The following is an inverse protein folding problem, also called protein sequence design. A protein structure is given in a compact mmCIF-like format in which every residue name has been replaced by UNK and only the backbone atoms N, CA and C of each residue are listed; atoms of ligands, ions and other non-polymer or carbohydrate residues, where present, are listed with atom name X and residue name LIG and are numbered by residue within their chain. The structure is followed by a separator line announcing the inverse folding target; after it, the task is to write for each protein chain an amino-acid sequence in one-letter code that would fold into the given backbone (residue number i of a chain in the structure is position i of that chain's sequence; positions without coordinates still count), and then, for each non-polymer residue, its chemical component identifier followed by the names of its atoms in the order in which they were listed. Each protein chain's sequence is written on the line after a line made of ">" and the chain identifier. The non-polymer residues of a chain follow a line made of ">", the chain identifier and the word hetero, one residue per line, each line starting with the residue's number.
data_IF_148435485495
#
_entry.id   IF_148435485495
#
_cell.length_a   1.000
_cell.length_b   1.000
_cell.length_c   1.000
_cell.angle_alpha   90.00
_cell.angle_beta   90.00
_cell.angle_gamma   90.00
#
_symmetry.space_group_name_H-M   'P 1'
#
loop_
_entity.id
_entity.type
_entity.pdbx_description
1 polymer ?
#
# COMPACT_ATOMS: atom_id res chain seq x y z
N UNK A 1 19.56 -42.95 29.40
CA UNK A 1 18.28 -41.96 28.73
C UNK A 1 17.09 -41.72 29.30
N UNK A 2 17.27 -40.18 29.80
CA UNK A 2 16.82 -40.01 31.23
C UNK A 2 15.77 -39.18 30.87
N UNK A 3 14.73 -39.50 31.66
CA UNK A 3 13.31 -39.31 31.64
C UNK A 3 13.05 -37.60 31.80
N UNK A 4 13.80 -36.64 32.18
CA UNK A 4 13.60 -35.25 32.00
C UNK A 4 14.29 -34.75 30.37
N UNK A 5 14.88 -35.56 29.94
CA UNK A 5 15.12 -35.36 28.08
C UNK A 5 13.72 -35.97 27.51
N UNK A 6 12.98 -36.97 27.32
CA UNK A 6 11.56 -36.58 26.97
C UNK A 6 10.93 -36.09 27.50
N UNK A 7 10.92 -35.79 28.72
CA UNK A 7 9.61 -34.32 29.34
C UNK A 7 9.89 -33.10 28.18
N UNK A 8 11.24 -32.73 28.12
CA UNK A 8 11.86 -31.71 27.35
C UNK A 8 11.17 -31.74 26.48
N UNK A 9 11.83 -32.67 25.49
CA UNK A 9 11.45 -32.79 24.05
C UNK A 9 10.27 -32.59 24.00
N UNK A 10 9.35 -33.50 24.77
CA UNK A 10 7.64 -33.73 24.67
C UNK A 10 6.88 -31.98 24.88
N UNK A 11 7.86 -31.01 25.73
CA UNK A 11 7.45 -29.64 25.78
C UNK A 11 7.65 -28.71 24.48
N UNK A 12 8.69 -29.10 24.20
CA UNK A 12 9.22 -28.24 23.25
C UNK A 12 8.55 -28.84 21.66
N UNK A 13 8.44 -29.87 21.55
CA UNK A 13 7.60 -30.03 20.58
C UNK A 13 5.79 -29.69 20.29
N UNK A 14 5.71 -29.34 21.91
CA UNK A 14 4.19 -29.01 21.88
C UNK A 14 4.26 -27.59 21.74
N UNK A 15 5.29 -26.48 22.04
CA UNK A 15 4.84 -24.72 22.03
C UNK A 15 5.17 -24.58 20.74
N UNK A 16 5.84 -25.48 19.96
CA UNK A 16 6.21 -25.21 18.55
C UNK A 16 5.08 -24.87 17.99
N UNK A 17 4.43 -26.78 18.03
CA UNK A 17 3.12 -26.53 17.02
C UNK A 17 1.88 -25.95 17.38
N UNK A 18 1.72 -25.42 18.91
CA UNK A 18 0.81 -24.58 18.99
C UNK A 18 0.80 -23.36 18.85
N UNK A 19 2.39 -22.65 18.62
CA UNK A 19 2.41 -21.45 18.20
C UNK A 19 2.60 -21.46 16.70
N UNK A 20 2.81 -21.96 15.90
CA UNK A 20 2.20 -21.99 14.48
C UNK A 20 0.95 -21.79 13.71
N UNK A 21 0.46 -22.98 14.73
CA UNK A 21 -0.90 -23.21 14.53
C UNK A 21 -1.79 -21.95 14.84
N UNK A 22 -1.49 -21.26 16.18
CA UNK A 22 -2.45 -19.87 16.40
C UNK A 22 -1.71 -18.92 15.53
N UNK A 23 -0.79 -18.98 15.16
CA UNK A 23 -0.49 -17.64 13.98
C UNK A 23 -1.17 -18.05 12.55
N UNK A 24 -0.67 -19.20 12.41
CA UNK A 24 -1.55 -19.13 11.05
C UNK A 24 -3.15 -19.19 11.16
N UNK A 25 -3.67 -19.26 11.86
CA UNK A 25 -5.11 -18.82 12.61
C UNK A 25 -5.22 -17.48 12.46
N UNK A 26 -4.48 -16.73 12.97
CA UNK A 26 -4.72 -15.46 12.93
C UNK A 26 -4.51 -14.72 12.20
N UNK A 27 -3.22 -14.73 11.50
CA UNK A 27 -2.79 -14.36 10.12
C UNK A 27 -4.11 -14.63 9.04
N UNK A 28 -4.94 -15.65 9.22
CA UNK A 28 -6.09 -16.12 8.42
C UNK A 28 -7.24 -15.06 8.54
N UNK A 29 -7.43 -14.74 9.97
CA UNK A 29 -8.38 -14.33 10.63
C UNK A 29 -8.18 -12.41 10.14
N UNK A 30 -7.13 -12.05 10.25
CA UNK A 30 -6.34 -10.49 9.95
C UNK A 30 -6.69 -10.49 8.53
N UNK A 31 -6.38 -11.10 7.82
CA UNK A 31 -6.50 -11.26 6.00
C UNK A 31 -7.77 -11.21 5.94
N UNK A 32 -8.52 -11.99 6.40
CA UNK A 32 -10.28 -12.26 6.31
C UNK A 32 -11.03 -10.85 6.60
N UNK A 33 -10.66 -10.14 7.87
CA UNK A 33 -10.88 -8.87 8.08
C UNK A 33 -10.09 -7.78 7.06
N UNK A 34 -9.09 -7.72 6.66
CA UNK A 34 -8.83 -7.01 5.83
C UNK A 34 -9.79 -6.79 4.43
N UNK A 35 -9.77 -8.05 3.86
CA UNK A 35 -10.76 -8.15 2.90
C UNK A 35 -11.98 -7.90 2.83
N UNK A 36 -12.34 -7.80 4.01
CA UNK A 36 -14.10 -7.57 4.55
C UNK A 36 -14.24 -5.90 4.61
N UNK A 37 -13.06 -5.25 5.04
CA UNK A 37 -13.36 -4.08 4.94
C UNK A 37 -13.19 -3.34 4.03
N UNK A 38 -12.04 -3.89 3.28
CA UNK A 38 -11.79 -4.09 1.80
C UNK A 38 -13.62 -3.78 0.97
N UNK A 39 -13.96 -5.05 1.06
CA UNK A 39 -15.42 -5.19 0.55
C UNK A 39 -16.46 -4.23 0.38
N UNK A 40 -16.03 -3.83 1.73
CA UNK A 40 -16.90 -2.63 2.84
C UNK A 40 -16.84 -1.45 1.96
N UNK A 41 -15.68 -1.05 2.10
CA UNK A 41 -14.98 -0.04 0.71
C UNK A 41 -15.39 0.51 -0.25
N UNK A 42 -15.57 -0.16 -0.97
CA UNK A 42 -14.81 -0.58 -2.33
C UNK A 42 -16.04 0.09 -2.90
N UNK A 43 -17.29 -0.56 -2.86
CA UNK A 43 -18.59 -0.31 -2.99
C UNK A 43 -18.89 1.55 -2.61
N UNK A 44 -18.37 2.01 -1.81
CA UNK A 44 -18.51 3.49 -1.37
C UNK A 44 -17.69 4.21 -2.13
N UNK A 45 -16.76 3.84 -2.06
CA UNK A 45 -15.51 4.33 -3.87
C UNK A 45 -16.05 4.53 -5.44
N UNK A 46 -16.79 3.66 -5.22
CA UNK A 46 -17.39 3.56 -6.83
C UNK A 46 -18.37 4.55 -6.97
N UNK A 47 -19.45 4.53 -5.79
CA UNK A 47 -20.29 5.58 -5.51
C UNK A 47 -19.58 6.73 -5.45
N UNK A 48 -19.09 7.36 -4.78
CA UNK A 48 -18.25 9.04 -4.44
C UNK A 48 -17.69 8.84 -6.00
N UNK A 49 -16.69 8.16 -6.70
CA UNK A 49 -16.05 8.53 -8.25
C UNK A 49 -17.73 8.68 -9.20
N UNK A 50 -18.05 7.64 -9.21
CA UNK A 50 -19.30 8.51 -9.90
C UNK A 50 -20.07 9.10 -10.30
N UNK A 51 -21.02 9.50 -9.16
CA UNK A 51 -21.08 10.57 -8.76
C UNK A 51 -20.69 12.50 -8.91
N UNK A 52 -19.30 12.37 -9.12
CA UNK A 52 -18.43 13.54 -9.34
C UNK A 52 -17.81 13.42 -10.67
N UNK A 53 -18.15 12.57 -11.39
CA UNK A 53 -17.28 11.97 -12.81
C UNK A 53 -17.10 13.11 -13.58
N UNK A 54 -18.70 13.26 -14.35
CA UNK A 54 -19.09 14.23 -14.93
C UNK A 54 -18.68 15.62 -14.90
N UNK A 55 -18.70 16.16 -13.68
CA UNK A 55 -18.26 17.57 -13.15
C UNK A 55 -16.74 17.24 -12.98
N UNK A 56 -15.89 16.51 -12.75
CA UNK A 56 -14.67 16.46 -12.58
C UNK A 56 -13.71 16.02 -13.63
N UNK A 57 -14.29 15.94 -14.69
CA UNK A 57 -13.74 15.47 -16.13
C UNK A 57 -13.45 17.05 -17.14
N UNK A 58 -14.13 18.10 -16.53
CA UNK A 58 -13.68 19.48 -16.82
C UNK A 58 -12.68 19.73 -15.90
N UNK A 59 -12.33 19.49 -15.02
CA UNK A 59 -10.96 19.78 -14.53
C UNK A 59 -9.91 19.22 -15.39
N UNK A 60 -8.62 19.99 -14.99
CA UNK A 60 -7.63 19.76 -15.74
C UNK A 60 -6.51 18.11 -14.76
N UNK A 61 -6.94 18.49 -13.36
CA UNK A 61 -6.69 17.11 -12.68
C UNK A 61 -7.33 15.95 -12.72
N UNK A 62 -8.38 15.76 -13.93
CA UNK A 62 -8.92 14.36 -14.16
C UNK A 62 -8.18 13.20 -14.00
N UNK A 63 -7.19 13.20 -15.30
CA UNK A 63 -6.03 12.77 -15.40
C UNK A 63 -5.77 11.61 -14.31
N UNK A 64 -5.47 12.42 -13.21
CA UNK A 64 -5.17 12.04 -11.74
C UNK A 64 -6.15 10.98 -11.00
N UNK A 65 -7.45 11.88 -10.65
CA UNK A 65 -8.52 11.22 -10.22
C UNK A 65 -8.96 10.09 -10.90
N UNK A 66 -8.80 10.20 -12.55
CA UNK A 66 -9.10 8.53 -12.84
C UNK A 66 -7.91 7.56 -13.08
N UNK A 67 -7.02 8.05 -13.17
CA UNK A 67 -5.76 7.31 -12.65
C UNK A 67 -5.85 6.29 -11.64
N UNK A 68 -5.76 7.54 -10.35
CA UNK A 68 -6.07 6.64 -8.67
C UNK A 68 -6.91 5.80 -9.04
N UNK A 69 -8.64 6.42 -9.24
CA UNK A 69 -9.94 5.81 -9.25
C UNK A 69 -9.30 3.79 -10.08
N UNK A 70 -8.77 3.78 -11.22
CA UNK A 70 -8.74 2.75 -11.79
C UNK A 70 -7.23 1.86 -10.92
N UNK A 71 -6.20 2.28 -10.68
CA UNK A 71 -5.05 1.59 -9.79
C UNK A 71 -5.50 1.05 -8.68
N UNK A 72 -6.70 1.53 -8.07
CA UNK A 72 -7.12 0.95 -7.10
C UNK A 72 -7.81 -0.16 -7.34
N UNK A 73 -9.22 0.10 -8.48
CA UNK A 73 -9.55 -1.51 -8.63
C UNK A 73 -8.68 -2.44 -9.04
N UNK A 74 -7.92 -1.89 -9.94
CA UNK A 74 -6.79 -3.26 -10.52
C UNK A 74 -6.08 -3.71 -8.92
N UNK A 75 -6.09 -2.93 -7.67
CA UNK A 75 -5.07 -3.52 -6.83
C UNK A 75 -6.05 -4.66 -6.08
N UNK A 76 -7.32 -3.91 -5.73
CA UNK A 76 -8.21 -5.14 -5.47
C UNK A 76 -8.63 -6.52 -6.26
N UNK A 77 -8.55 -6.22 -7.38
CA UNK A 77 -8.14 -7.45 -8.23
C UNK A 77 -7.49 -8.14 -8.37
N UNK A 78 -6.17 -7.40 -7.95
CA UNK A 78 -4.82 -8.72 -7.75
C UNK A 78 -4.93 -9.10 -6.81
N UNK A 79 -5.66 -8.98 -5.30
CA UNK A 79 -5.59 -9.16 -4.08
C UNK A 79 -6.50 -10.54 -4.40
N UNK A 80 -7.87 -10.03 -4.98
CA UNK A 80 -8.73 -11.20 -5.13
C UNK A 80 -8.50 -12.28 -5.93
N UNK A 81 -7.65 -11.82 -6.86
CA UNK A 81 -6.85 -13.21 -7.71
C UNK A 81 -6.15 -13.70 -7.22
N UNK A 82 -5.54 -13.22 -6.27
CA UNK A 82 -4.17 -13.74 -5.65
C UNK A 82 -4.91 -14.61 -4.49
N UNK A 83 -5.58 -14.52 -4.00
CA UNK A 83 -6.43 -14.95 -3.02
C UNK A 83 -7.00 -16.48 -3.61
N UNK A 84 -7.91 -16.14 -4.42
CA UNK A 84 -8.53 -17.64 -5.31
C UNK A 84 -7.30 -18.27 -5.61
N UNK A 85 -6.16 -18.39 -6.48
CA UNK A 85 -5.21 -18.68 -6.94
C UNK A 85 -4.60 -19.64 -5.73
N UNK A 86 -4.29 -18.40 -4.74
CA UNK A 86 -3.72 -19.37 -3.47
C UNK A 86 -4.67 -20.72 -3.06
N UNK A 87 -5.91 -20.11 -2.81
CA UNK A 87 -6.85 -21.53 -2.33
C UNK A 87 -7.21 -22.25 -3.54
N UNK A 88 -7.25 -22.32 -4.60
CA UNK A 88 -7.02 -23.70 -5.60
C UNK A 88 -5.64 -24.57 -5.46
N UNK A 89 -4.18 -23.30 -5.60
CA UNK A 89 -3.28 -23.87 -4.90
C UNK A 89 -3.14 -24.72 -4.13
N UNK A 90 -3.64 -24.77 -2.73
CA UNK A 90 -3.79 -25.35 -1.42
C UNK A 90 -4.20 -26.60 -1.72
N UNK A 91 -5.48 -27.07 -2.57
CA UNK A 91 -6.45 -27.83 -2.83
C UNK A 91 -5.59 -28.62 -4.14
N UNK A 92 -4.93 -28.07 -4.81
CA UNK A 92 -4.24 -28.85 -5.82
C UNK A 92 -2.93 -30.26 -5.31
N UNK A 93 -2.67 -29.20 -3.73
CA UNK A 93 -1.28 -29.93 -3.22
C UNK A 93 -0.79 -31.56 -3.13
N UNK A 94 -1.91 -32.41 -3.42
CA UNK A 94 -2.07 -33.46 -3.47
C UNK A 94 -0.90 -34.14 -5.07
N UNK A 95 -0.45 -33.15 -5.31
CA UNK A 95 0.83 -33.92 -6.67
C UNK A 95 1.58 -32.87 -6.66
N UNK A 96 2.74 -33.50 -5.94
CA UNK A 96 4.02 -32.68 -5.41
C UNK A 96 4.82 -32.25 -6.85
N UNK A 97 4.79 -31.25 -8.04
CA UNK A 97 5.62 -30.72 -8.69
C UNK A 97 6.08 -29.54 -7.96
N UNK A 98 7.59 -29.28 -7.86
CA UNK A 98 8.11 -28.41 -7.42
C UNK A 98 8.56 -27.38 -8.45
N UNK A 99 7.81 -27.70 -9.85
CA UNK A 99 7.82 -26.85 -10.96
C UNK A 99 6.19 -25.82 -10.68
N UNK A 100 5.20 -26.65 -10.17
CA UNK A 100 3.81 -25.90 -9.68
C UNK A 100 4.22 -24.96 -9.38
N UNK A 101 4.91 -25.36 -7.55
CA UNK A 101 5.30 -24.49 -6.55
C UNK A 101 6.08 -23.33 -6.52
N UNK A 102 7.03 -23.36 -8.03
CA UNK A 102 7.99 -21.83 -7.88
C UNK A 102 7.24 -20.97 -8.86
N UNK A 103 6.36 -21.62 -10.04
CA UNK A 103 5.30 -20.53 -11.05
C UNK A 103 4.33 -20.22 -9.90
N UNK A 104 3.80 -20.32 -9.34
CA UNK A 104 2.82 -19.72 -8.24
C UNK A 104 3.35 -18.78 -7.12
N UNK A 105 4.79 -19.38 -6.70
CA UNK A 105 4.99 -18.14 -5.68
C UNK A 105 6.15 -16.81 -6.76
N UNK A 106 6.24 -17.10 -7.72
CA UNK A 106 6.78 -16.21 -8.95
C UNK A 106 5.67 -15.38 -9.15
N UNK A 107 4.13 -16.16 -9.19
CA UNK A 107 3.11 -15.26 -9.51
C UNK A 107 3.00 -14.19 -8.69
N UNK A 108 2.71 -14.96 -7.35
CA UNK A 108 2.51 -14.39 -6.68
C UNK A 108 3.37 -12.72 -6.38
N UNK A 109 5.01 -13.06 -6.01
CA UNK A 109 5.32 -12.24 -6.23
C UNK A 109 5.64 -11.09 -7.02
N UNK A 110 5.45 -11.33 -8.32
CA UNK A 110 5.00 -10.17 -9.44
C UNK A 110 3.93 -9.51 -9.23
N UNK A 111 2.80 -10.50 -8.95
CA UNK A 111 1.59 -9.70 -8.69
C UNK A 111 1.76 -8.24 -7.48
N UNK A 112 2.57 -8.56 -6.42
CA UNK A 112 3.11 -7.72 -5.10
C UNK A 112 3.68 -6.88 -5.39
N UNK A 113 4.83 -7.19 -6.37
CA UNK A 113 5.34 -5.97 -6.57
C UNK A 113 4.85 -4.93 -7.86
N UNK A 114 3.75 -5.57 -8.41
CA UNK A 114 3.16 -4.58 -9.37
C UNK A 114 1.67 -3.74 -8.41
N UNK A 115 1.25 -4.58 -7.12
CA UNK A 115 0.45 -3.57 -6.55
C UNK A 115 1.27 -2.69 -5.57
N UNK A 116 2.95 -2.79 -5.24
CA UNK A 116 3.63 -2.14 -4.23
C UNK A 116 3.65 -0.68 -5.34
N UNK A 117 4.69 -0.43 -6.89
CA UNK A 117 4.52 0.34 -7.54
C UNK A 117 3.64 0.96 -7.67
N UNK A 118 1.87 0.38 -7.91
CA UNK A 118 0.53 0.87 -7.78
C UNK A 118 0.76 2.10 -6.82
N UNK A 119 0.55 1.70 -5.91
CA UNK A 119 0.87 2.21 -4.37
C UNK A 119 1.45 3.58 -4.54
N UNK A 120 2.85 3.04 -4.67
CA UNK A 120 3.97 4.27 -4.56
C UNK A 120 3.21 5.73 -5.19
N UNK A 121 3.17 5.26 -6.76
CA UNK A 121 2.35 5.80 -7.90
C UNK A 121 1.63 6.64 -7.15
N UNK A 122 0.39 6.42 -6.42
CA UNK A 122 -1.03 6.57 -6.11
C UNK A 122 -0.33 7.75 -5.13
N UNK A 123 0.15 6.99 -3.78
CA UNK A 123 0.84 7.68 -2.63
C UNK A 123 0.95 9.45 -3.03
N UNK A 124 2.18 9.26 -4.15
CA UNK A 124 3.46 10.73 -4.63
C UNK A 124 2.02 11.61 -5.53
N UNK A 125 1.09 10.56 -6.31
CA UNK A 125 -0.22 11.39 -6.85
C UNK A 125 -1.36 12.33 -6.12
N UNK A 126 -1.41 11.51 -5.02
CA UNK A 126 -2.72 12.00 -3.85
C UNK A 126 -1.81 13.13 -3.31
N UNK A 127 -0.11 13.17 -2.71
CA UNK A 127 0.60 14.32 -2.19
C UNK A 127 0.56 15.79 -3.13
N UNK A 128 1.08 15.39 -4.73
CA UNK A 128 0.86 16.57 -5.46
C UNK A 128 -0.55 17.13 -5.60
N UNK A 129 -1.65 16.01 -5.22
CA UNK A 129 -2.98 16.91 -5.58
C UNK A 129 -3.67 17.03 -4.16
N UNK A 130 -2.91 16.72 -2.77
CA UNK A 130 -2.89 17.94 -1.62
C UNK A 130 -2.60 19.05 -1.73
N UNK A 131 -0.82 19.61 -2.19
CA UNK A 131 0.04 20.62 -2.26
C UNK A 131 -1.25 21.55 -3.20
N UNK A 132 -1.17 20.85 -4.18
CA UNK A 132 -1.97 21.71 -4.99
C UNK A 132 -3.12 22.51 -4.67
N UNK A 133 -4.01 22.06 -4.20
CA UNK A 133 -5.33 22.25 -3.24
C UNK A 133 -4.85 23.16 -2.13
N UNK A 134 -3.77 22.47 -2.08
CA UNK A 134 -3.49 23.97 -0.56
C UNK A 134 -3.14 25.32 -1.38
N UNK A 135 -2.32 24.82 -1.91
CA UNK A 135 -1.33 26.51 -2.80
C UNK A 135 -3.05 27.19 -3.23
N UNK A 136 -3.49 26.44 -4.15
CA UNK A 136 -4.57 27.33 -5.23
C UNK A 136 -5.83 27.95 -3.81
N UNK A 137 -5.76 26.97 -2.35
CA UNK A 137 -6.46 27.45 -1.66
C UNK A 137 -6.35 28.66 -0.85
N UNK A 138 -4.90 29.13 -0.02
CA UNK A 138 -4.29 30.01 0.82
C UNK A 138 -3.63 30.68 0.46
N UNK A 139 -3.24 30.42 -1.09
CA UNK A 139 -2.54 31.39 -2.08
C UNK A 139 -3.02 31.65 -3.32
N UNK A 140 -4.20 33.06 -3.58
CA UNK A 140 -4.31 32.74 -4.95
C UNK A 140 -4.29 33.40 -5.75
N UNK A 141 -2.96 34.07 -5.67
CA UNK A 141 -1.82 34.57 -6.85
C UNK A 141 -1.04 33.74 -7.69
N UNK A 142 -1.07 32.01 -7.42
CA UNK A 142 -0.61 30.93 -8.29
C UNK A 142 -1.04 30.31 -8.75
N UNK A 143 -2.49 30.39 -9.07
CA UNK A 143 -3.49 29.72 -10.24
C UNK A 143 -2.53 29.63 -11.64
N UNK A 144 -1.96 30.74 -11.71
CA UNK A 144 -1.25 30.42 -13.55
C UNK A 144 -0.09 29.62 -13.14
N UNK A 145 0.71 29.51 -12.47
CA UNK A 145 1.62 28.31 -11.83
C UNK A 145 1.40 27.03 -11.70
N UNK A 146 -0.24 26.61 -11.74
CA UNK A 146 -0.64 25.61 -10.87
C UNK A 146 -1.81 25.16 -12.26
N UNK A 147 -1.99 25.71 -12.82
CA UNK A 147 -2.95 25.68 -13.64
C UNK A 147 -2.37 24.77 -15.00
N UNK A 148 -2.29 23.12 -14.28
CA UNK A 148 -1.55 21.99 -15.27
C UNK A 148 -2.31 21.80 -16.56
N UNK A 149 -1.86 21.88 -17.53
CA UNK A 149 -2.48 20.67 -18.74
C UNK A 149 -2.98 19.50 -18.45
N UNK A 150 -3.69 18.92 -19.23
CA UNK A 150 -4.19 17.72 -18.83
C UNK A 150 -3.21 16.77 -19.48
N UNK A 151 -2.75 17.10 -20.61
CA UNK A 151 -1.15 16.60 -21.37
C UNK A 151 -0.27 16.42 -20.13
N UNK A 152 -0.38 17.23 -19.42
CA UNK A 152 1.20 17.46 -18.33
C UNK A 152 0.68 16.60 -17.27
N UNK A 153 -0.47 16.09 -16.62
CA UNK A 153 -1.02 15.24 -15.54
C UNK A 153 -0.88 13.83 -16.65
N UNK A 154 -0.76 13.50 -17.69
CA UNK A 154 -0.73 12.40 -18.23
C UNK A 154 0.73 12.16 -18.48
N UNK A 155 1.72 12.74 -18.50
CA UNK A 155 3.01 12.92 -18.63
C UNK A 155 3.70 12.46 -17.08
N UNK A 156 2.57 13.08 -16.44
CA UNK A 156 3.56 12.98 -15.28
C UNK A 156 3.66 11.82 -14.65
N UNK A 157 1.74 10.92 -14.76
CA UNK A 157 1.88 9.65 -14.52
C UNK A 157 3.05 8.70 -15.14
N UNK A 158 2.99 8.80 -16.29
CA UNK A 158 4.02 8.11 -16.77
C UNK A 158 5.62 7.89 -16.29
N UNK A 159 5.99 9.55 -15.80
CA UNK A 159 7.53 9.70 -15.69
C UNK A 159 7.79 9.31 -14.25
N UNK A 160 6.43 9.21 -13.38
CA UNK A 160 6.65 8.75 -12.42
C UNK A 160 6.72 6.83 -12.45
N UNK A 161 5.62 6.41 -12.87
CA UNK A 161 6.28 5.10 -13.41
C UNK A 161 7.70 4.61 -13.69
N UNK A 162 8.14 5.28 -14.66
CA UNK A 162 9.47 5.28 -15.38
C UNK A 162 9.94 5.33 -14.07
N UNK A 163 10.22 6.19 -12.90
CA UNK A 163 11.06 6.32 -11.89
C UNK A 163 10.96 5.39 -11.08
N UNK A 164 9.83 4.61 -10.31
CA UNK A 164 9.84 4.08 -9.88
C UNK A 164 10.30 2.56 -10.41
N UNK A 165 9.98 2.40 -11.27
CA UNK A 165 10.36 1.22 -12.24
C UNK A 165 12.06 0.84 -11.87
N UNK A 166 12.47 2.18 -11.84
CA UNK A 166 14.23 2.34 -11.84
C UNK A 166 14.51 2.10 -10.41
N UNK A 167 13.82 2.13 -9.78
CA UNK A 167 14.20 1.67 -7.59
C UNK A 167 13.96 -0.06 -8.14
N UNK A 168 13.19 -0.47 -8.57
CA UNK A 168 13.42 -2.06 -9.32
C UNK A 168 14.83 -2.33 -9.36
N UNK A 169 14.85 -1.76 -10.54
CA UNK A 169 15.80 -2.29 -11.10
C UNK A 169 17.39 -1.73 -9.75
N UNK A 170 17.36 -1.63 -9.12
CA UNK A 170 19.02 -0.63 -8.41
C UNK A 170 19.20 -2.36 -7.16
N UNK A 171 17.95 -2.63 -7.05
CA UNK A 171 17.39 -3.60 -5.94
C UNK A 171 17.99 -4.37 -6.81
N UNK A 172 17.48 -5.05 -7.76
CA UNK A 172 18.01 -6.23 -9.07
C UNK A 172 19.64 -6.10 -9.06
N UNK A 173 20.41 -4.97 -9.27
CA UNK A 173 21.71 -4.71 -9.28
C UNK A 173 22.42 -5.26 -8.31
N UNK A 174 21.93 -4.41 -7.26
CA UNK A 174 22.50 -4.94 -5.81
C UNK A 174 22.60 -6.45 -5.38
N UNK A 175 21.66 -7.26 -5.78
CA UNK A 175 22.06 -8.63 -6.02
C UNK A 175 22.57 -8.95 -6.92
N UNK A 176 23.04 -8.60 -8.09
CA UNK A 176 23.90 -8.89 -9.19
C UNK A 176 25.27 -8.58 -8.37
N UNK A 177 25.45 -7.81 -7.77
CA UNK A 177 26.69 -7.16 -7.51
C UNK A 177 27.04 -7.84 -6.19
N UNK A 178 26.19 -8.21 -5.52
CA UNK A 178 26.43 -8.91 -3.93
C UNK A 178 26.14 -7.66 -3.31
N UNK A 179 25.82 -6.42 -3.27
CA UNK A 179 25.86 -5.33 -2.53
C UNK A 179 24.31 -4.93 -2.06
N UNK A 180 23.69 -6.00 -2.17
CA UNK A 180 22.27 -6.32 -1.28
C UNK A 180 21.83 -5.24 -0.24
N UNK A 181 22.75 -5.86 0.92
CA UNK A 181 22.39 -4.54 2.40
C UNK A 181 22.17 -3.03 1.92
N UNK A 182 22.95 -2.54 0.81
CA UNK A 182 22.99 -1.05 0.30
C UNK A 182 21.80 -0.94 -0.55
N UNK A 183 21.16 -1.83 -1.44
CA UNK A 183 19.87 -1.53 -2.29
C UNK A 183 18.95 -1.98 -1.57
N UNK A 184 18.94 -2.15 -0.21
CA UNK A 184 17.90 -2.63 0.70
C UNK A 184 17.96 -1.39 1.32
N UNK A 185 18.59 -0.86 2.26
CA UNK A 185 18.68 0.33 2.60
C UNK A 185 18.43 1.70 1.91
N UNK A 186 18.52 1.71 0.63
CA UNK A 186 17.87 2.93 -0.43
C UNK A 186 16.79 2.34 -0.78
N UNK A 187 15.84 1.41 -0.45
CA UNK A 187 14.70 1.13 -0.66
C UNK A 187 14.28 1.61 0.56
N UNK A 188 14.40 1.16 1.56
CA UNK A 188 13.92 1.28 2.67
C UNK A 188 13.80 2.79 2.73
N UNK A 189 14.72 3.85 2.88
CA UNK A 189 14.70 4.96 3.48
C UNK A 189 13.64 5.51 2.36
N UNK A 190 13.73 4.89 0.72
CA UNK A 190 12.66 5.91 -0.04
C UNK A 190 11.10 5.08 0.82
N UNK A 191 11.18 4.37 0.64
CA UNK A 191 9.94 3.72 1.65
C UNK A 191 9.31 4.58 2.80
N UNK A 192 10.35 4.82 3.89
CA UNK A 192 9.78 5.78 5.05
C UNK A 192 9.44 7.13 4.45
N UNK A 193 10.18 8.01 3.60
CA UNK A 193 10.11 8.96 2.61
C UNK A 193 8.64 9.06 2.11
N UNK A 194 7.75 8.34 1.46
CA UNK A 194 7.32 7.76 0.99
C UNK A 194 5.90 8.01 1.63
N UNK A 195 5.93 7.37 3.29
CA UNK A 195 5.18 7.23 3.94
C UNK A 195 5.12 8.56 5.11
N UNK A 196 6.63 9.55 4.98
CA UNK A 196 6.12 10.90 5.67
C UNK A 196 5.57 11.67 4.80
N UNK A 197 5.79 11.54 4.07
CA UNK A 197 4.89 12.26 2.33
C UNK A 197 4.02 12.59 2.33
N UNK A 198 2.64 11.18 2.34
CA UNK A 198 1.73 10.65 2.83
C UNK A 198 0.73 11.46 3.82
N UNK A 199 2.17 10.98 5.34
CA UNK A 199 1.36 11.67 6.20
C UNK A 199 1.16 13.08 6.14
N UNK A 200 2.10 13.99 5.77
CA UNK A 200 2.36 15.47 5.49
C UNK A 200 1.15 15.56 4.55
N UNK A 201 1.10 14.95 3.37
CA UNK A 201 -0.20 15.44 2.85
C UNK A 201 -1.77 15.54 3.53
N UNK A 202 -1.92 14.45 3.92
CA UNK A 202 -3.44 14.47 5.06
C UNK A 202 -3.09 15.19 6.08
N UNK A 203 -1.95 15.92 6.65
CA UNK A 203 -2.06 17.03 7.61
C UNK A 203 -2.43 17.99 6.72
N UNK A 204 -2.02 18.41 5.10
CA UNK A 204 -2.42 19.82 4.60
C UNK A 204 -3.80 19.64 4.47
N UNK A 205 -4.55 18.40 3.78
CA UNK A 205 -6.24 18.81 3.91
C UNK A 205 -6.81 18.88 4.98
N UNK A 206 -6.33 18.93 6.32
CA UNK A 206 -6.77 19.30 7.96
C UNK A 206 -7.38 21.02 7.69
N UNK A 207 -6.40 21.56 7.51
CA UNK A 207 -6.72 23.33 6.94
C UNK A 207 -7.95 23.63 5.95
N UNK A 208 -7.65 22.73 4.79
CA UNK A 208 -8.26 22.72 3.82
C UNK A 208 -9.67 22.11 4.60
N UNK A 209 -9.70 21.98 5.13
CA UNK A 209 -11.03 21.15 5.45
C UNK A 209 -11.73 21.82 6.40
N UNK A 210 -10.64 22.71 7.41
CA UNK A 210 -11.79 23.62 8.69
C UNK A 210 -11.71 24.81 7.82
N UNK A 211 -11.21 25.28 6.75
CA UNK A 211 -11.55 26.61 5.83
C UNK A 211 -12.65 25.91 4.99
N UNK A 212 -12.83 24.96 4.47
CA UNK A 212 -14.12 24.85 3.75
C UNK A 212 -15.38 24.80 4.60
N UNK A 213 -15.29 24.29 5.81
CA UNK A 213 -16.70 24.34 6.81
C UNK A 213 -16.78 25.75 6.90
N UNK A 214 -15.93 27.11 7.21
CA UNK A 214 -15.74 28.06 7.55
C UNK A 214 -16.09 29.13 6.05
N UNK A 215 -16.39 28.95 4.95
CA UNK A 215 -16.65 29.60 3.92
C UNK A 215 -17.66 28.91 2.73
N UNK A 216 -18.84 28.10 3.55
CA UNK A 216 -19.68 27.12 2.73
C UNK A 216 -20.60 27.73 2.27
N UNK A 217 -20.91 29.16 2.95
CA UNK A 217 -21.71 30.24 1.87
C UNK A 217 -21.36 31.06 0.28
N UNK A 218 -19.80 30.63 0.11
CA UNK A 218 -19.44 31.24 -1.03
C UNK A 218 -19.36 30.08 -2.13
N UNK A 219 -19.59 30.46 -3.13
CA UNK A 219 -20.06 29.82 -4.60
C UNK A 219 -19.17 28.66 -4.90
N UNK A 220 -17.92 29.34 -4.51
CA UNK A 220 -16.24 28.75 -4.49
C UNK A 220 -16.19 27.49 -3.89
N UNK A 221 -16.71 27.58 -2.80
CA UNK A 221 -16.99 26.25 -1.37
C UNK A 221 -17.53 24.95 -1.91
N UNK A 222 -18.59 25.61 -2.81
CA UNK A 222 -19.79 24.51 -3.79
C UNK A 222 -18.91 23.63 -4.98
N UNK A 223 -18.37 24.95 -5.74
CA UNK A 223 -17.70 24.23 -6.73
C UNK A 223 -16.76 23.22 -6.56
N UNK A 224 -15.89 23.15 -5.39
CA UNK A 224 -14.51 22.37 -4.65
C UNK A 224 -14.66 20.93 -4.54
N UNK A 225 -16.37 19.76 -5.16
CA UNK A 225 -16.80 18.82 -4.94
C UNK A 225 -15.74 17.67 -5.35
N UNK A 226 -14.43 17.95 -6.22
CA UNK A 226 -13.55 16.88 -6.63
C UNK A 226 -12.49 17.09 -5.35
N UNK A 227 -12.53 17.48 -4.19
CA UNK A 227 -11.89 17.52 -2.90
C UNK A 227 -11.90 15.95 -2.27
N UNK A 228 -13.71 16.24 -2.20
CA UNK A 228 -13.96 14.81 -1.44
C UNK A 228 -13.76 13.69 -1.74
N UNK A 229 -13.28 13.19 -3.16
CA UNK A 229 -12.84 12.06 -3.57
C UNK A 229 -11.47 11.58 -3.44
N UNK A 230 -10.56 12.33 -3.64
CA UNK A 230 -9.05 12.63 -3.10
C UNK A 230 -8.48 12.45 -1.42
N UNK A 231 -10.13 13.41 -0.90
CA UNK A 231 -9.71 13.23 0.78
C UNK A 231 -10.38 11.91 1.17
N UNK A 232 -11.13 11.26 0.67
CA UNK A 232 -11.55 9.94 1.11
C UNK A 232 -10.46 8.70 0.75
N UNK A 233 -10.07 9.06 -0.37
CA UNK A 233 -8.91 8.12 -0.87
C UNK A 233 -7.77 8.33 0.04
N UNK A 234 -7.08 9.72 0.12
CA UNK A 234 -6.66 10.05 1.50
C UNK A 234 -6.19 9.35 2.61
N UNK A 235 -7.55 9.44 3.50
CA UNK A 235 -8.39 8.96 4.28
C UNK A 235 -8.53 7.04 4.33
N UNK A 236 -8.48 6.26 3.67
CA UNK A 236 -8.56 5.37 3.45
C UNK A 236 -6.84 4.47 3.10
N UNK A 237 -6.02 5.21 2.58
CA UNK A 237 -4.50 5.14 2.41
C UNK A 237 -3.88 5.59 3.76
N UNK A 238 -3.96 5.93 4.48
CA UNK A 238 -3.52 6.41 6.08
C UNK A 238 -4.55 5.60 6.68
N UNK A 239 -5.22 4.97 6.85
CA UNK A 239 -6.58 4.21 7.37
C UNK A 239 -5.54 2.56 7.21
N UNK A 240 -5.34 2.48 6.01
CA UNK A 240 -4.77 1.18 6.07
C UNK A 240 -2.79 1.11 5.87
N UNK A 241 -2.43 1.85 6.19
CA UNK A 241 -0.92 2.39 6.91
C UNK A 241 -1.12 1.95 8.21
N UNK A 242 -2.33 2.94 8.93
CA UNK A 242 -1.96 2.52 10.60
C UNK A 242 -2.86 1.41 11.03
N UNK A 243 -2.77 0.82 10.33
CA UNK A 243 -3.40 -0.77 10.32
C UNK A 243 -2.48 -1.94 10.68
N UNK A 244 -1.82 -1.57 9.35
CA UNK A 244 -0.84 -2.94 8.51
C UNK A 244 0.57 -2.08 9.16
N UNK A 245 0.70 -1.45 9.97
CA UNK A 245 1.91 -0.93 10.32
C UNK A 245 2.42 -1.68 11.58
N UNK A 246 1.81 -1.34 12.42
CA UNK A 246 1.76 -2.56 13.85
C UNK A 246 1.77 -3.85 13.15
N UNK A 247 0.88 -4.97 12.73
CA UNK A 247 0.81 -6.38 11.78
C UNK A 247 2.57 -6.51 11.53
N UNK A 248 3.01 -5.61 10.36
CA UNK A 248 4.36 -6.01 9.99
C UNK A 248 5.48 -5.89 11.27
N UNK A 249 5.12 -4.73 12.08
CA UNK A 249 5.88 -4.38 13.25
C UNK A 249 6.12 -6.00 14.21
N UNK A 250 4.89 -6.71 14.91
CA UNK A 250 4.66 -7.54 15.27
C UNK A 250 4.98 -9.06 14.38
N UNK A 251 5.01 -8.71 13.32
CA UNK A 251 5.01 -10.18 12.02
C UNK A 251 6.67 -10.27 12.19
N UNK A 252 7.33 -9.06 12.20
CA UNK A 252 8.80 -9.04 12.02
C UNK A 252 9.68 -9.39 13.09
N UNK A 253 8.88 -8.88 14.74
CA UNK A 253 9.92 -9.30 15.79
C UNK A 253 9.61 -10.82 16.10
N UNK A 254 8.89 -11.65 15.57
CA UNK A 254 9.06 -12.72 15.74
C UNK A 254 10.02 -13.53 15.14
N UNK A 255 10.73 -13.31 13.89
CA UNK A 255 11.72 -13.76 13.64
C UNK A 255 12.97 -13.01 13.90
N UNK A 256 13.03 -11.60 14.64
CA UNK A 256 14.41 -10.97 15.12
C UNK A 256 14.03 -11.16 16.41
N UNK A 257 13.84 -12.32 17.31
CA UNK A 257 14.32 -12.58 18.45
C UNK A 257 14.68 -14.44 18.04
N UNK A 258 14.27 -15.05 16.99
CA UNK A 258 15.23 -16.42 17.23
C UNK A 258 16.78 -16.09 16.19
N UNK A 259 17.00 -14.57 15.42
CA UNK A 259 17.89 -14.18 14.88
C UNK A 259 19.05 -13.86 15.88
N UNK A 260 18.23 -13.06 17.64
CA UNK A 260 19.15 -12.26 18.22
C UNK A 260 19.69 -13.36 19.08
N UNK A 261 18.55 -14.45 19.08
CA UNK A 261 19.13 -15.86 20.04
C UNK A 261 20.25 -16.93 19.53
N UNK A 262 20.13 -16.59 18.37
CA UNK A 262 21.28 -17.39 17.45
C UNK A 262 22.91 -16.56 17.34
N UNK A 263 22.76 -15.40 17.68
CA UNK A 263 24.07 -14.46 17.58
C UNK A 263 24.67 -15.06 19.21
N UNK A 264 23.71 -15.00 20.25
CA UNK A 264 23.94 -15.14 21.63
C UNK A 264 24.81 -16.71 22.09
N UNK A 265 24.20 -17.47 20.94
CA UNK A 265 24.84 -18.89 21.14
C UNK A 265 26.17 -19.25 20.03
N UNK A 266 27.06 -18.46 19.25
CA UNK A 266 27.58 -18.27 19.02
C UNK A 266 29.08 -17.35 19.29
N UNK A 267 28.80 -17.07 20.35
CA UNK A 267 29.62 -16.31 21.60
C UNK A 267 30.22 -16.98 22.74
#
# INVERSE_FOLDING_TARGET
>A
MDFSYNILMSYENQTEYDFSTVNRILDNYILGSYILLAFNSFPCYINVYQKNKEQDKRTAVFPIIDHLFKTVIASYFFVVVAYCCGKIYLKLIDDRSGAIDTIFLLSIFIALAIIAILCEVNQILLSILSIQRFILYFLPGYEKFIDFSEKTMKNLIWCLYALLNFEGAIILYGTFFNKVQNALKIYVNFYVFLNVLVLASATLYIPIMYSIQKFTHLASAQLNKPQRYALWQLIEVVTEKIILMPIICFSLDAPLHEVHHLWKTLE
#
